data_IF_533129534984
#
_entry.id   IF_533129534984
#
_cell.length_a   1.000
_cell.length_b   1.000
_cell.length_c   1.000
_cell.angle_alpha   90.00
_cell.angle_beta   90.00
_cell.angle_gamma   90.00
#
_symmetry.space_group_name_H-M   'P 1'
#
loop_
_entity.id
_entity.type
_entity.pdbx_description
1 polymer ?
#
# COMPACT_ATOMS: atom_id res chain seq x y z
N UNK A 1 4.84 3.49 32.46
CA UNK A 1 5.57 2.97 31.28
C UNK A 1 5.44 3.03 29.76
N UNK A 2 5.86 3.34 29.37
CA UNK A 2 5.39 3.66 28.06
C UNK A 2 5.54 2.58 26.61
N UNK A 3 4.73 2.24 26.05
CA UNK A 3 4.65 1.40 25.39
C UNK A 3 5.65 1.97 24.15
N UNK A 4 6.52 1.51 23.37
CA UNK A 4 7.27 1.99 22.23
C UNK A 4 6.27 1.57 21.36
N UNK A 5 6.08 2.81 20.37
CA UNK A 5 5.23 3.18 18.57
C UNK A 5 5.74 1.88 17.96
N UNK A 6 4.91 1.05 17.82
CA UNK A 6 5.52 -0.31 16.90
C UNK A 6 5.55 0.50 16.11
N UNK A 7 6.74 0.81 15.35
CA UNK A 7 7.08 0.59 13.73
C UNK A 7 6.58 1.63 12.65
N UNK A 8 7.14 2.67 12.73
CA UNK A 8 6.28 3.74 11.85
C UNK A 8 7.18 3.19 10.10
N UNK A 9 7.66 2.11 9.97
CA UNK A 9 8.40 1.56 9.26
C UNK A 9 7.43 2.53 7.90
N UNK A 10 8.43 2.94 7.15
CA UNK A 10 7.80 3.65 5.90
C UNK A 10 7.43 3.04 5.34
N UNK A 11 5.88 3.45 4.63
CA UNK A 11 5.28 2.48 4.12
C UNK A 11 5.96 2.33 2.78
N UNK A 12 6.90 2.22 2.17
CA UNK A 12 7.30 1.47 0.97
C UNK A 12 6.96 1.28 -0.23
N UNK A 13 7.00 1.59 -1.46
CA UNK A 13 6.49 0.62 -2.83
C UNK A 13 7.22 -0.79 -2.73
N UNK A 14 5.91 -1.57 -2.85
CA UNK A 14 6.17 -3.07 -3.09
C UNK A 14 7.13 -3.45 -4.31
N UNK A 15 7.51 -2.65 -5.79
CA UNK A 15 7.82 -2.77 -6.25
C UNK A 15 9.24 -2.88 -6.07
N UNK A 16 10.12 -4.45 -6.55
CA UNK A 16 11.40 -4.56 -5.90
C UNK A 16 12.76 -3.59 -6.66
N UNK A 17 13.41 -2.75 -6.08
CA UNK A 17 14.41 -1.95 -6.20
C UNK A 17 13.57 -0.12 -5.74
N UNK A 18 12.25 -0.11 -5.93
CA UNK A 18 11.48 1.06 -5.46
C UNK A 18 11.65 1.32 -3.79
N UNK A 19 12.15 2.28 -3.47
CA UNK A 19 12.35 2.90 -2.12
C UNK A 19 11.65 4.30 -1.50
N UNK A 20 10.99 4.73 -2.70
CA UNK A 20 9.40 5.71 -2.92
C UNK A 20 8.33 5.75 -1.81
N UNK A 21 8.20 6.44 -1.03
CA UNK A 21 6.91 6.84 -0.45
C UNK A 21 5.91 6.00 -0.93
N UNK A 22 5.06 4.95 -0.41
CA UNK A 22 3.75 4.76 -1.17
C UNK A 22 2.99 5.67 -0.90
N UNK A 23 2.23 6.27 -2.23
CA UNK A 23 1.01 6.87 -2.02
C UNK A 23 -0.57 6.44 -2.23
N UNK A 24 -0.29 4.84 -2.40
CA UNK A 24 -1.51 4.44 -3.08
C UNK A 24 -1.59 2.81 -2.46
N UNK A 25 -2.72 2.22 -1.85
CA UNK A 25 -2.64 1.50 -1.52
C UNK A 25 -3.28 0.45 -2.43
N UNK A 26 -2.39 -1.29 -3.06
CA UNK A 26 -3.22 -1.67 -3.93
C UNK A 26 -4.00 -3.52 -3.27
N UNK A 27 -4.83 -2.99 -2.71
CA UNK A 27 -5.57 -4.41 -2.46
C UNK A 27 -6.03 -5.36 -3.41
N UNK A 28 -5.80 -6.70 -3.58
CA UNK A 28 -5.92 -7.58 -4.25
C UNK A 28 -5.92 -8.99 -3.50
N UNK A 29 -6.86 -9.97 -4.54
CA UNK A 29 -6.96 -11.44 -3.91
C UNK A 29 -6.27 -12.37 -4.93
N UNK A 30 -6.22 -13.61 -4.11
CA UNK A 30 -6.03 -14.80 -5.23
C UNK A 30 -7.44 -15.80 -5.13
N UNK A 31 -8.25 -15.81 -6.48
CA UNK A 31 -9.07 -16.76 -6.17
C UNK A 31 -8.36 -17.93 -6.28
N UNK A 32 -7.55 -18.55 -6.78
CA UNK A 32 -6.84 -19.34 -7.07
C UNK A 32 -6.58 -20.40 -5.87
N UNK A 33 -6.27 -19.86 -4.90
CA UNK A 33 -5.68 -20.59 -3.56
C UNK A 33 -6.35 -20.36 -2.54
N UNK A 34 -6.97 -19.03 -2.16
CA UNK A 34 -7.53 -18.78 -1.15
C UNK A 34 -8.94 -18.56 -1.03
N UNK A 35 -9.52 -18.62 0.23
CA UNK A 35 -11.01 -18.55 0.49
C UNK A 35 -11.34 -17.14 0.18
N UNK A 36 -12.45 -16.71 -0.01
CA UNK A 36 -12.53 -14.97 -0.81
C UNK A 36 -12.58 -14.11 0.44
N UNK A 37 -11.90 -14.13 1.63
CA UNK A 37 -11.80 -13.45 2.76
C UNK A 37 -10.57 -13.07 2.65
N UNK A 38 -9.51 -13.70 2.27
CA UNK A 38 -8.32 -13.37 2.37
C UNK A 38 -7.89 -12.59 1.60
N UNK A 39 -7.53 -11.14 1.79
CA UNK A 39 -7.45 -10.21 0.60
C UNK A 39 -5.68 -10.07 1.11
N UNK A 40 -4.76 -9.26 -0.05
CA UNK A 40 -3.37 -8.81 0.09
C UNK A 40 -3.11 -7.62 0.05
N UNK A 41 -2.42 -6.88 0.45
CA UNK A 41 -2.38 -4.98 0.29
C UNK A 41 -0.67 -5.34 -0.26
N UNK A 42 -0.85 -4.27 -0.96
CA UNK A 42 0.53 -3.67 -2.00
C UNK A 42 0.39 -2.67 -1.94
N UNK A 43 1.68 -1.97 -1.42
CA UNK A 43 2.06 -0.31 -1.36
C UNK A 43 2.57 0.12 -2.38
N UNK A 44 2.35 1.02 -3.02
CA UNK A 44 2.79 1.63 -4.72
C UNK A 44 3.10 3.46 -4.24
N UNK A 45 3.79 3.80 -4.96
CA UNK A 45 4.37 5.16 -5.27
C UNK A 45 3.50 5.37 -6.41
N UNK A 46 3.13 6.60 -6.64
CA UNK A 46 2.02 7.28 -7.82
C UNK A 46 2.80 6.21 -9.50
N UNK A 47 4.11 6.61 -9.77
CA UNK A 47 4.99 5.79 -10.76
C UNK A 47 4.70 4.23 -10.79
N UNK A 48 4.74 3.88 -9.95
CA UNK A 48 4.35 2.21 -9.91
C UNK A 48 2.84 1.68 -9.35
N UNK A 49 2.42 2.31 -9.12
CA UNK A 49 0.84 2.21 -8.73
C UNK A 49 -0.20 1.62 -10.18
N UNK A 50 -0.10 2.00 -11.34
CA UNK A 50 -0.24 1.81 -12.56
C UNK A 50 0.08 -0.02 -12.94
N UNK A 51 1.31 0.24 -12.67
CA UNK A 51 2.08 -1.22 -12.98
C UNK A 51 1.84 -2.16 -12.46
N UNK A 52 1.29 -2.01 -11.39
CA UNK A 52 1.07 -3.18 -10.09
C UNK A 52 -0.49 -3.91 -10.39
N UNK A 53 -0.80 -2.99 -10.47
CA UNK A 53 -2.27 -2.67 -10.54
C UNK A 53 -2.50 -3.39 -12.13
N UNK A 54 -1.88 -3.53 -13.29
CA UNK A 54 -2.05 -3.77 -14.66
C UNK A 54 -1.47 -5.26 -14.67
N UNK A 55 -0.30 -5.61 -13.45
CA UNK A 55 0.48 -6.60 -13.45
C UNK A 55 -0.59 -7.79 -12.95
N UNK A 56 -1.51 -7.43 -12.43
CA UNK A 56 -2.26 -8.15 -11.37
C UNK A 56 -3.40 -8.42 -12.21
N UNK A 57 -4.11 -7.35 -12.66
CA UNK A 57 -5.76 -7.22 -13.82
C UNK A 57 -5.09 -8.52 -14.97
N UNK A 58 -3.65 -8.48 -15.77
CA UNK A 58 -3.26 -9.10 -16.97
C UNK A 58 -3.38 -10.57 -16.21
N UNK A 59 -3.97 -10.79 -14.78
CA UNK A 59 -3.59 -12.27 -14.35
C UNK A 59 -4.86 -12.93 -14.12
N UNK A 60 -6.13 -12.03 -14.52
CA UNK A 60 -7.67 -12.11 -13.80
C UNK A 60 -7.84 -11.69 -12.26
N UNK A 61 -6.75 -11.23 -11.75
CA UNK A 61 -6.95 -11.02 -10.23
C UNK A 61 -7.80 -9.78 -9.84
N UNK A 62 -9.02 -10.29 -9.60
CA UNK A 62 -9.68 -9.00 -8.64
C UNK A 62 -8.62 -8.10 -7.69
N UNK A 63 -8.16 -6.98 -8.28
CA UNK A 63 -7.29 -5.68 -7.81
C UNK A 63 -8.56 -4.53 -7.57
N UNK A 64 -8.24 -3.42 -6.59
CA UNK A 64 -8.45 -2.46 -6.45
C UNK A 64 -7.10 -1.26 -5.88
N UNK A 65 -7.13 -0.24 -6.23
CA UNK A 65 -6.52 1.00 -5.87
C UNK A 65 -7.44 1.73 -4.63
N UNK A 66 -6.79 2.29 -3.61
CA UNK A 66 -6.91 2.85 -2.70
C UNK A 66 -6.04 3.76 -2.49
N UNK A 67 -6.46 5.28 -2.17
CA UNK A 67 -5.40 6.31 -1.59
C UNK A 67 -4.92 6.06 -0.73
N UNK A 68 -3.48 6.00 -0.49
CA UNK A 68 -2.90 5.71 0.79
C UNK A 68 -2.17 6.84 1.21
N UNK A 69 -2.39 7.95 2.67
CA UNK A 69 -1.29 8.19 2.63
C UNK A 69 -0.07 7.77 2.72
N UNK A 70 1.12 8.11 2.29
CA UNK A 70 2.15 8.47 2.38
C UNK A 70 2.31 9.22 3.77
N UNK A 71 3.06 7.87 4.77
CA UNK A 71 3.53 9.20 6.23
C UNK A 71 3.86 9.90 6.25
N UNK A 72 3.61 10.97 5.79
CA UNK A 72 3.80 12.46 6.38
C UNK A 72 3.23 12.22 7.46
N UNK A 73 4.20 12.67 8.37
CA UNK A 73 3.96 13.02 9.26
C UNK A 73 2.78 14.31 9.52
N UNK A 74 2.10 14.53 10.33
CA UNK A 74 1.23 15.35 9.78
C UNK A 74 1.69 16.80 10.55
N UNK A 75 1.52 17.95 9.77
CA UNK A 75 2.04 19.20 10.38
C UNK A 75 0.71 19.08 11.08
N UNK A 76 0.60 18.97 12.79
CA UNK A 76 -0.18 19.20 13.57
C UNK A 76 0.23 21.08 13.48
N UNK A 77 -0.76 21.67 11.89
CA UNK A 77 -1.04 23.11 12.88
C UNK A 77 -1.80 23.06 14.22
N UNK A 78 -1.10 23.10 15.20
CA UNK A 78 -1.65 24.20 16.19
C UNK A 78 -1.94 25.56 15.79
N UNK A 79 -3.44 25.52 15.68
CA UNK A 79 -3.74 27.15 15.49
C UNK A 79 -4.35 27.98 17.20
N UNK A 80 -3.46 28.47 17.24
CA UNK A 80 -3.72 29.67 18.65
C UNK A 80 -4.90 29.52 19.56
#
# INVERSE_FOLDING_TARGET
>A
MTLPAADAGASVCSRAGCHAPATTQIVWRNPRIHTPDRRKIWLACDEHAAYLHDYLAARDFPVHTEPFPASTEAPTAEST
#
